data_IF_162413263086
#
_entry.id   IF_162413263086
#
_cell.length_a   1.000
_cell.length_b   1.000
_cell.length_c   1.000
_cell.angle_alpha   90.00
_cell.angle_beta   90.00
_cell.angle_gamma   90.00
#
_symmetry.space_group_name_H-M   'P 1'
#
loop_
_entity.id
_entity.type
_entity.pdbx_description
1 polymer ?
#
# COMPACT_ATOMS: atom_id res chain seq x y z
N UNK A 1 -14.54 18.64 15.81
CA UNK A 1 -13.58 18.00 15.27
C UNK A 1 -13.09 18.02 13.64
N UNK A 2 -12.59 18.07 13.05
CA UNK A 2 -12.42 17.93 11.13
C UNK A 2 -12.29 16.58 11.39
N UNK A 3 -12.97 15.86 10.51
CA UNK A 3 -12.47 13.82 10.12
C UNK A 3 -11.17 14.45 10.02
N UNK A 4 -9.69 13.49 10.26
CA UNK A 4 -8.48 13.24 9.95
C UNK A 4 -8.79 12.18 9.04
N UNK A 5 -8.83 13.03 7.66
CA UNK A 5 -8.74 11.86 6.54
C UNK A 5 -7.95 11.62 6.27
N UNK A 6 -7.94 9.60 6.18
CA UNK A 6 -6.78 9.09 6.04
C UNK A 6 -6.19 9.42 4.13
N UNK A 7 -5.17 9.43 3.48
CA UNK A 7 -4.81 9.96 2.22
C UNK A 7 -4.43 8.68 1.76
N UNK A 8 -4.03 8.46 0.25
CA UNK A 8 -3.06 8.12 -0.45
C UNK A 8 -1.43 7.78 0.77
N UNK A 9 -1.28 8.70 0.41
CA UNK A 9 0.36 9.60 0.44
C UNK A 9 0.54 8.95 2.49
N UNK A 10 -0.44 8.96 3.26
CA UNK A 10 -0.46 8.25 4.20
C UNK A 10 0.16 6.82 4.73
N UNK A 11 -0.69 5.94 3.52
CA UNK A 11 0.05 4.81 3.54
C UNK A 11 1.06 4.24 3.38
N UNK A 12 1.71 5.62 1.76
CA UNK A 12 2.70 4.92 1.22
C UNK A 12 3.66 5.51 2.11
N UNK A 13 4.42 6.92 2.86
CA UNK A 13 5.22 6.84 3.62
C UNK A 13 4.76 6.12 4.84
N UNK A 14 3.66 5.47 5.23
CA UNK A 14 4.21 4.39 6.81
C UNK A 14 4.58 3.13 5.90
N UNK A 15 4.29 2.81 4.53
CA UNK A 15 5.37 1.66 4.25
C UNK A 15 6.55 1.88 3.85
N UNK A 16 7.24 3.13 2.94
CA UNK A 16 8.34 3.42 2.68
C UNK A 16 9.28 3.45 4.12
N UNK A 17 9.09 4.36 5.35
CA UNK A 17 9.41 3.98 6.48
C UNK A 17 9.58 3.39 7.06
N UNK A 18 8.75 2.39 6.86
CA UNK A 18 8.49 1.06 7.12
C UNK A 18 7.83 1.24 8.82
N UNK A 19 7.23 2.46 9.07
CA UNK A 19 6.35 2.41 10.71
C UNK A 19 5.12 1.70 10.37
N UNK A 20 4.80 0.30 10.06
CA UNK A 20 3.88 -0.59 10.49
C UNK A 20 2.91 0.10 11.84
N UNK A 21 3.34 0.10 12.89
CA UNK A 21 2.27 0.89 13.99
C UNK A 21 1.36 1.92 13.43
N UNK A 22 1.95 3.09 12.45
CA UNK A 22 1.67 3.88 11.77
C UNK A 22 0.36 3.00 10.66
N UNK A 23 1.05 2.24 9.69
CA UNK A 23 -0.08 1.77 8.90
C UNK A 23 -1.21 1.18 9.38
N UNK A 24 -1.03 0.34 10.25
CA UNK A 24 -1.81 -0.38 11.34
C UNK A 24 -2.52 0.74 11.85
N UNK A 25 -2.41 1.84 12.43
CA UNK A 25 -3.37 2.62 13.17
C UNK A 25 -4.01 3.33 11.88
N UNK A 26 -3.19 3.83 10.38
CA UNK A 26 -4.05 4.28 9.42
C UNK A 26 -5.50 3.59 8.70
N UNK A 27 -5.02 2.20 8.69
CA UNK A 27 -6.24 1.30 8.44
C UNK A 27 -6.96 0.97 9.19
N UNK A 28 -7.22 0.76 10.70
CA UNK A 28 -8.08 0.73 11.10
C UNK A 28 -9.08 2.26 11.17
N UNK A 29 -8.66 3.29 11.03
CA UNK A 29 -9.33 4.42 10.90
C UNK A 29 -9.65 4.44 9.25
N UNK A 30 -9.32 4.67 8.34
CA UNK A 30 -10.04 4.06 6.95
C UNK A 30 -8.80 3.56 5.93
N UNK A 31 -9.87 2.47 5.29
CA UNK A 31 -8.97 1.10 4.26
C UNK A 31 -9.40 1.70 2.76
N UNK A 32 -9.66 2.75 2.94
CA UNK A 32 -10.50 2.90 1.45
C UNK A 32 -9.24 2.69 0.36
N UNK A 33 -8.24 3.51 0.24
CA UNK A 33 -7.36 3.29 -0.46
C UNK A 33 -6.43 1.80 -0.49
N UNK A 34 -6.57 0.94 0.57
CA UNK A 34 -5.71 -0.25 1.16
C UNK A 34 -4.96 -0.97 -0.69
N UNK A 35 -6.39 -1.09 -1.25
CA UNK A 35 -6.20 -1.59 -2.64
C UNK A 35 -5.79 -0.85 -3.85
N UNK A 36 -5.44 0.41 -3.85
CA UNK A 36 -5.03 1.22 -4.79
C UNK A 36 -3.85 0.22 -5.68
N UNK A 37 -3.71 0.96 -6.93
CA UNK A 37 -2.64 0.23 -7.52
C UNK A 37 -1.59 1.40 -8.03
N UNK A 38 -2.27 2.20 -7.51
CA UNK A 38 -1.31 4.27 -8.09
C UNK A 38 -0.78 3.97 -6.99
N UNK A 39 -0.22 3.63 -5.94
CA UNK A 39 1.44 3.75 -5.18
C UNK A 39 2.47 3.83 -5.40
N UNK A 40 3.10 3.07 -6.39
CA UNK A 40 4.94 2.41 -6.80
C UNK A 40 4.17 2.91 -8.31
N UNK A 41 5.46 3.61 -8.90
CA UNK A 41 5.66 3.22 -10.15
C UNK A 41 7.04 2.86 -10.54
N UNK A 42 7.55 2.31 -11.65
CA UNK A 42 8.82 1.90 -12.02
C UNK A 42 8.93 3.16 -13.20
N UNK A 43 10.29 2.79 -13.74
CA UNK A 43 10.52 3.79 -14.65
C UNK A 43 10.23 3.63 -15.92
N UNK A 44 9.16 2.69 -16.51
CA UNK A 44 8.45 2.39 -17.32
C UNK A 44 6.68 2.87 -17.42
N UNK A 45 6.70 2.99 -16.33
CA UNK A 45 5.33 3.69 -15.65
C UNK A 45 4.26 2.81 -15.50
N UNK A 46 4.45 1.60 -15.40
CA UNK A 46 3.84 0.56 -14.59
C UNK A 46 3.81 0.89 -13.05
N UNK A 47 2.46 0.81 -12.61
CA UNK A 47 1.75 0.90 -11.24
C UNK A 47 1.69 -0.18 -10.59
N UNK A 48 1.35 0.04 -8.83
CA UNK A 48 1.43 -1.28 -8.56
C UNK A 48 1.13 -0.90 -6.73
N UNK A 49 0.44 -1.67 -5.88
CA UNK A 49 -0.22 -1.18 -4.92
C UNK A 49 0.46 -1.47 -3.63
N UNK A 50 0.15 -1.23 -2.12
CA UNK A 50 0.92 -1.47 -1.14
C UNK A 50 1.55 -3.03 -0.74
N UNK A 51 0.33 -4.06 -1.37
CA UNK A 51 0.91 -5.32 -0.80
C UNK A 51 2.11 -5.97 -2.11
N UNK A 52 1.98 -5.39 -3.20
CA UNK A 52 2.59 -5.86 -4.26
C UNK A 52 3.98 -5.35 -3.63
N UNK A 53 3.97 -3.92 -2.91
CA UNK A 53 5.43 -3.34 -2.70
C UNK A 53 6.02 -3.84 -1.44
N UNK A 54 5.23 -4.66 -0.44
CA UNK A 54 5.71 -5.03 0.99
C UNK A 54 5.81 -6.14 0.41
N UNK A 55 6.23 -7.12 -0.06
CA UNK A 55 6.10 -8.34 -0.87
C UNK A 55 7.81 -8.21 -1.82
N UNK A 56 7.78 -7.26 -2.80
CA UNK A 56 9.08 -7.35 -3.51
C UNK A 56 9.81 -6.86 -2.66
N UNK A 57 9.93 -5.55 -1.80
CA UNK A 57 10.80 -5.56 -0.75
C UNK A 57 11.09 -6.64 0.39
N UNK A 58 10.03 -7.79 0.61
CA UNK A 58 10.63 -8.46 1.62
C UNK A 58 9.73 -8.17 3.13
N UNK A 59 9.13 -7.55 3.35
CA UNK A 59 8.66 -6.56 4.24
C UNK A 59 7.13 -7.63 4.40
N UNK A 60 7.67 -8.41 5.73
CA UNK A 60 7.07 -9.87 6.08
C UNK A 60 5.64 -8.79 7.24
N UNK A 61 6.03 -7.92 7.72
CA UNK A 61 5.24 -6.99 8.96
C UNK A 61 4.05 -6.38 8.13
N UNK A 62 4.78 -5.78 7.18
CA UNK A 62 3.66 -4.94 6.27
C UNK A 62 2.82 -5.90 5.49
N UNK A 63 3.36 -7.00 4.71
CA UNK A 63 2.00 -8.16 4.39
C UNK A 63 0.98 -8.57 5.40
N UNK A 64 1.81 -8.67 6.74
CA UNK A 64 1.05 -8.73 7.93
C UNK A 64 -0.39 -8.40 7.91
N UNK A 65 0.24 -6.88 8.05
CA UNK A 65 -0.78 -5.63 8.60
C UNK A 65 -1.92 -5.61 7.36
N UNK A 66 -1.23 -5.38 6.36
CA UNK A 66 -2.50 -5.62 4.93
C UNK A 66 -2.91 -6.75 5.38
N UNK A 67 -2.93 -7.68 4.99
CA UNK A 67 -3.74 -8.83 5.53
C UNK A 67 -4.59 -9.13 6.36
N UNK A 68 -4.07 -8.23 8.13
CA UNK A 68 -4.98 -8.21 8.53
C UNK A 68 -5.82 -7.47 8.47
N UNK A 69 -5.91 -6.19 7.80
CA UNK A 69 -7.20 -5.28 7.65
C UNK A 69 -7.83 -6.03 6.22
N UNK A 70 -7.75 -7.11 5.74
CA UNK A 70 -8.38 -7.57 4.47
C UNK A 70 -7.83 -7.09 3.04
N UNK A 71 -6.81 -6.97 2.88
CA UNK A 71 -5.98 -6.30 1.62
C UNK A 71 -6.60 -7.79 0.83
N UNK A 72 -6.99 -7.06 -0.46
CA UNK A 72 -6.97 -8.23 -1.60
C UNK A 72 -5.55 -9.24 -2.18
N UNK A 73 -5.93 -10.06 -1.74
CA UNK A 73 -4.59 -11.21 -2.13
C UNK A 73 -4.49 -11.84 -3.47
N UNK A 74 -5.24 -11.17 -4.37
CA UNK A 74 -5.42 -11.22 -5.58
C UNK A 74 -5.26 -10.28 -7.17
N UNK A 75 -5.11 -8.92 -6.24
CA UNK A 75 -4.33 -7.46 -6.86
C UNK A 75 -2.97 -7.49 -6.60
N UNK A 76 -2.30 -8.46 -8.10
CA UNK A 76 -1.41 -8.10 -8.76
C UNK A 76 -0.87 -7.50 -9.68
N UNK A 77 -0.57 -6.41 -9.38
CA UNK A 77 -0.21 -5.81 -10.58
C UNK A 77 1.92 -5.27 -10.88
N UNK A 78 2.10 -6.37 -11.46
CA UNK A 78 3.37 -5.91 -11.61
C UNK A 78 4.06 -5.27 -13.53
N UNK A 79 4.47 -4.81 -13.50
CA UNK A 79 4.94 -4.39 -15.05
C UNK A 79 5.99 -4.66 -15.50
N UNK A 80 5.54 -5.18 -16.93
CA UNK A 80 5.66 -5.76 -17.86
C UNK A 80 4.46 -6.41 -18.99
N UNK A 81 3.44 -5.97 -18.55
CA UNK A 81 2.02 -6.95 -19.02
C UNK A 81 1.98 -8.56 -18.54
N UNK A 82 2.66 -8.94 -18.01
CA UNK A 82 2.18 -10.07 -17.08
C UNK A 82 1.79 -9.82 -15.64
N UNK A 83 0.36 -9.92 -15.40
CA UNK A 83 -0.18 -9.72 -14.18
C UNK A 83 0.63 -11.07 -12.94
N UNK A 84 1.33 -10.79 -12.49
CA UNK A 84 1.88 -10.96 -11.22
C UNK A 84 0.98 -11.44 -10.05
N UNK A 85 0.22 -12.40 -9.61
CA UNK A 85 -0.11 -12.37 -8.27
C UNK A 85 0.42 -12.55 -7.08
N UNK A 86 -0.08 -11.44 -6.33
CA UNK A 86 0.58 -11.70 -4.82
C UNK A 86 1.52 -12.63 -4.07
N UNK A 87 1.13 -14.16 -4.83
CA UNK A 87 1.50 -15.46 -4.10
C UNK A 87 2.72 -16.34 -5.37
N UNK A 88 2.61 -15.47 -6.84
CA UNK A 88 3.66 -15.86 -7.76
C UNK A 88 4.66 -15.08 -7.29
N UNK A 89 4.46 -13.57 -6.63
CA UNK A 89 5.67 -12.35 -6.39
C UNK A 89 6.51 -13.06 -5.19
N UNK A 90 5.70 -13.58 -4.04
CA UNK A 90 6.41 -14.54 -2.64
C UNK A 90 6.76 -15.55 -3.02
N UNK A 91 7.06 -16.35 -4.82
CA UNK A 91 7.66 -18.03 -4.35
C UNK A 91 8.60 -17.86 -3.76
N UNK A 92 9.64 -17.12 -3.75
CA UNK A 92 11.19 -17.46 -3.14
C UNK A 92 10.89 -16.94 -1.45
N UNK A 93 9.98 -16.20 -1.28
CA UNK A 93 9.73 -15.82 0.53
C UNK A 93 8.59 -16.62 1.32
N UNK A 94 9.31 -18.41 1.27
CA UNK A 94 8.29 -19.01 2.53
C UNK A 94 7.36 -18.17 3.17
N UNK A 95 7.67 -17.25 3.90
CA UNK A 95 6.91 -16.99 5.27
C UNK A 95 6.23 -15.98 4.73
N UNK A 96 6.60 -15.38 3.73
CA UNK A 96 5.28 -14.55 2.96
C UNK A 96 4.68 -15.40 1.97
N UNK A 97 4.90 -16.10 1.28
CA UNK A 97 3.74 -17.62 0.76
C UNK A 97 2.96 -17.93 1.89
N UNK A 98 3.29 -18.40 3.23
CA UNK A 98 2.49 -19.21 4.47
C UNK A 98 1.79 -17.90 4.73
N UNK A 99 2.31 -16.39 4.95
CA UNK A 99 1.05 -15.71 5.14
C UNK A 99 -0.12 -15.42 3.97
N UNK A 100 -0.31 -15.21 2.77
CA UNK A 100 -1.19 -15.31 1.85
C UNK A 100 -1.67 -16.69 1.53
N UNK A 101 -1.49 -18.10 1.76
CA UNK A 101 -2.17 -19.09 1.82
C UNK A 101 -2.87 -19.33 3.00
N UNK A 102 -2.43 -18.40 4.37
CA UNK A 102 -2.95 -18.62 5.49
C UNK A 102 -4.94 -18.63 5.66
N UNK A 103 -5.34 -19.25 5.93
CA UNK A 103 -6.92 -19.47 6.42
C UNK A 103 -7.86 -17.92 7.57
N UNK A 104 -7.13 -17.01 7.41
CA UNK A 104 -7.91 -16.16 8.06
C UNK A 104 -6.36 -14.94 8.42
N UNK A 105 -6.99 -13.20 8.75
CA UNK A 105 -6.66 -12.03 8.80
C UNK A 105 -5.43 -12.75 10.01
N UNK A 106 -4.08 -12.58 9.71
CA UNK A 106 -2.81 -12.58 10.55
C UNK A 106 -3.05 -11.74 11.73
N UNK A 107 -2.79 -12.33 12.98
CA UNK A 107 -2.26 -11.02 14.00
C UNK A 107 -1.61 -10.05 14.07
N UNK A 108 -1.93 -8.84 14.26
CA UNK A 108 -0.74 -8.12 14.55
C UNK A 108 -1.12 -6.85 15.66
N UNK A 109 -0.46 -7.01 16.51
CA UNK A 109 -0.34 -5.87 17.79
C UNK A 109 0.71 -5.07 17.73
N UNK A 110 0.25 -3.75 17.94
CA UNK A 110 1.07 -2.21 17.71
C UNK A 110 2.03 -2.71 18.95
N UNK A 111 2.97 -1.96 18.97
CA UNK A 111 4.24 -1.54 19.94
C UNK A 111 3.93 -0.30 20.58
N UNK A 112 3.33 0.76 19.55
CA UNK A 112 3.21 2.12 19.95
C UNK A 112 1.68 2.20 19.23
N UNK A 113 1.68 3.48 19.87
CA UNK A 113 0.47 4.10 18.86
C UNK A 113 1.24 5.77 18.35
N UNK A 114 1.69 5.86 16.95
CA UNK A 114 2.24 6.51 16.58
C UNK A 114 1.18 7.80 15.93
N UNK A 115 1.55 9.18 16.20
CA UNK A 115 0.95 10.03 15.41
C UNK A 115 0.79 10.24 14.11
N UNK A 116 -0.45 10.91 13.86
CA UNK A 116 -0.58 10.73 12.44
C UNK A 116 -0.15 11.81 11.81
N UNK A 117 1.17 11.61 10.92
CA UNK A 117 2.06 13.06 10.42
C UNK A 117 1.09 14.40 9.24
N UNK A 118 1.55 15.10 9.94
CA UNK A 118 0.96 15.85 9.03
C UNK A 118 1.38 16.41 7.53
N UNK A 119 0.34 15.83 6.33
CA UNK A 119 1.15 15.81 5.03
C UNK A 119 1.97 17.20 4.57
N UNK A 120 3.09 17.17 3.65
CA UNK A 120 3.75 18.36 3.23
C UNK A 120 3.45 17.94 1.73
N UNK A 121 3.79 19.08 0.68
CA UNK A 121 3.35 19.22 -0.55
C UNK A 121 3.51 18.20 -1.81
N UNK A 122 4.40 17.51 -0.98
CA UNK A 122 5.31 16.44 -1.86
C UNK A 122 3.79 15.07 -2.05
N UNK A 123 3.24 14.67 -0.72
CA UNK A 123 2.26 13.89 -0.29
C UNK A 123 0.92 14.23 -1.45
N UNK A 124 0.82 15.25 -1.41
CA UNK A 124 -0.01 15.94 -2.16
C UNK A 124 -0.09 15.28 -3.96
N UNK A 125 1.01 15.22 -4.20
CA UNK A 125 1.42 14.53 -5.55
C UNK A 125 0.38 13.02 -5.98
N UNK A 126 0.77 12.22 -4.28
CA UNK A 126 0.53 10.99 -4.65
C UNK A 126 -0.96 10.63 -4.99
N UNK A 127 -2.00 11.86 -3.87
CA UNK A 127 -3.31 12.07 -3.24
C UNK A 127 -3.53 12.33 -5.01
N UNK A 128 -3.64 13.18 -5.23
CA UNK A 128 -3.87 14.01 -6.83
C UNK A 128 -3.75 12.87 -7.67
N UNK A 129 -2.73 12.00 -7.99
CA UNK A 129 -2.65 11.14 -8.50
C UNK A 129 -3.77 9.84 -8.81
N UNK A 130 -3.73 9.51 -7.67
CA UNK A 130 -5.03 8.48 -7.09
C UNK A 130 -6.50 9.66 -7.71
N UNK A 131 -6.72 10.61 -7.37
CA UNK A 131 -7.63 11.08 -7.86
C UNK A 131 -8.19 11.32 -9.25
N UNK A 132 -6.94 11.38 -9.78
CA UNK A 132 -7.08 11.38 -11.55
C UNK A 132 -7.38 9.69 -11.73
N UNK A 133 -6.53 8.58 -11.53
CA UNK A 133 -6.72 7.44 -11.47
C UNK A 133 -8.79 6.91 -11.21
N UNK A 134 -9.24 7.47 -9.86
CA UNK A 134 -10.27 7.42 -9.48
C UNK A 134 -11.31 7.90 -10.61
N UNK A 135 -10.57 9.39 -10.88
CA UNK A 135 -11.51 10.08 -12.23
C UNK A 135 -11.93 8.89 -13.97
N UNK A 136 -10.77 8.92 -14.48
CA UNK A 136 -10.08 8.73 -15.67
C UNK A 136 -10.27 7.27 -15.93
N UNK A 137 -9.82 6.28 -14.29
CA UNK A 137 -9.61 4.35 -14.99
C UNK A 137 -7.96 4.72 -15.33
N UNK A 138 -7.28 5.26 -15.23
CA UNK A 138 -5.84 5.17 -15.78
C UNK A 138 -4.84 6.05 -14.88
N UNK A 139 -3.72 5.47 -14.71
CA UNK A 139 -3.00 6.04 -13.56
C UNK A 139 -1.65 6.68 -14.40
N UNK A 140 -1.71 8.22 -13.69
CA UNK A 140 -0.61 9.14 -15.00
C UNK A 140 0.33 9.16 -13.36
N UNK A 141 1.69 9.65 -14.47
CA UNK A 141 2.71 10.52 -13.25
C UNK A 141 2.12 12.00 -13.31
N UNK A 142 2.44 12.54 -12.19
CA UNK A 142 1.65 13.93 -11.95
C UNK A 142 3.16 14.30 -11.61
N UNK A 143 3.35 15.92 -12.33
CA UNK A 143 4.63 16.41 -12.51
C UNK A 143 4.88 16.96 -10.76
N UNK A 144 6.23 17.49 -10.64
CA UNK A 144 5.72 18.21 -8.94
C UNK A 144 5.78 19.36 -9.23
N UNK A 145 5.30 20.06 -8.36
CA UNK A 145 4.55 21.64 -8.19
C UNK A 145 5.93 22.46 -8.21
N UNK A 146 6.60 22.81 -8.97
CA UNK A 146 7.49 24.47 -8.51
C UNK A 146 6.93 24.98 -7.52
#
# INVERSE_FOLDING_TARGET
MVPIRITRAHLKLAVETQNWDLLDRLLEMDRKHMDDASYFTDTWGEWWGLLMECIMREYETGVRILLKHGVDRTVGTWGDCIPQTPLEAAKDNIAIAALLQEKGPPEYLRSSDPMIPELIAQDEKINRQGEIADRTGMVFQVEDLE
#
